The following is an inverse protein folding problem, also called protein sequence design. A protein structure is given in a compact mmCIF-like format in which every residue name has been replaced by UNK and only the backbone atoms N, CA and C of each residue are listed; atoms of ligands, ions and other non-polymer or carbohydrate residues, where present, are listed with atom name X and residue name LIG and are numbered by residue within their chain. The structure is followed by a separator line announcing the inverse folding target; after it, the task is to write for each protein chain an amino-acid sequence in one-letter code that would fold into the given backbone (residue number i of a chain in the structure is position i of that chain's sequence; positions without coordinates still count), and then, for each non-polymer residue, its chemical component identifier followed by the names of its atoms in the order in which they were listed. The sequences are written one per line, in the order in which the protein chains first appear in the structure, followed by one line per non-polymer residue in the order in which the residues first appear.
data_IF_240740906749
#
_entry.id   IF_240740906749
#
_cell.length_a   1.000
_cell.length_b   1.000
_cell.length_c   1.000
_cell.angle_alpha   90.00
_cell.angle_beta   90.00
_cell.angle_gamma   90.00
#
_symmetry.space_group_name_H-M   'P 1'
#
loop_
_entity.id
_entity.type
_entity.pdbx_description
1 polymer ?
#
# COMPACT_ATOMS: atom_id res chain seq x y z
N UNK A 1 -19.52 26.38 13.59
CA UNK A 1 -18.19 25.56 14.58
C UNK A 1 -19.32 23.95 14.46
N UNK A 2 -18.64 23.25 13.21
CA UNK A 2 -19.26 22.33 13.24
C UNK A 2 -18.22 21.54 13.21
N UNK A 3 -17.59 20.51 14.04
CA UNK A 3 -16.56 19.74 14.32
C UNK A 3 -17.35 18.55 13.23
N UNK A 4 -16.21 18.36 12.12
CA UNK A 4 -16.08 16.88 11.57
C UNK A 4 -15.00 15.90 12.23
N UNK A 5 -15.67 15.29 13.06
CA UNK A 5 -15.17 14.13 13.45
C UNK A 5 -14.29 13.44 12.54
N UNK A 6 -13.69 12.72 12.64
CA UNK A 6 -12.57 11.56 12.20
C UNK A 6 -13.78 10.02 12.91
N UNK A 7 -14.45 10.22 11.94
CA UNK A 7 -14.67 8.27 12.05
C UNK A 7 -13.55 7.44 12.46
N UNK A 8 -13.57 7.05 13.40
CA UNK A 8 -12.63 6.06 13.38
C UNK A 8 -12.65 4.95 12.44
N UNK A 9 -11.69 3.89 11.76
CA UNK A 9 -11.67 2.78 11.32
C UNK A 9 -12.80 1.75 12.48
N UNK A 10 -12.25 1.87 13.77
CA UNK A 10 -13.12 0.57 14.35
C UNK A 10 -14.85 1.10 14.48
N UNK A 11 -15.07 2.31 14.10
CA UNK A 11 -16.75 2.89 13.95
C UNK A 11 -17.07 2.05 12.46
N UNK A 12 -16.32 2.41 11.43
CA UNK A 12 -16.35 1.90 10.31
C UNK A 12 -17.02 0.50 10.18
N UNK A 13 -16.26 -0.82 11.05
CA UNK A 13 -16.32 -1.64 11.03
C UNK A 13 -17.24 -2.24 11.81
N UNK A 14 -17.62 -1.71 13.01
CA UNK A 14 -18.82 -1.76 13.63
C UNK A 14 -20.08 -1.84 12.97
N UNK A 15 -19.58 -0.93 11.98
CA UNK A 15 -21.32 -0.47 11.45
C UNK A 15 -21.61 -1.38 10.72
N UNK A 16 -20.42 -2.07 9.86
CA UNK A 16 -20.51 -3.30 8.52
C UNK A 16 -21.09 -4.22 9.21
N UNK A 17 -20.63 -4.94 10.51
CA UNK A 17 -21.72 -6.54 10.67
C UNK A 17 -22.76 -5.83 11.47
N UNK A 18 -22.79 -4.54 12.14
CA UNK A 18 -24.12 -4.15 13.04
C UNK A 18 -25.06 -4.09 11.64
N UNK A 19 -25.02 -3.65 10.36
CA UNK A 19 -25.97 -4.03 9.06
C UNK A 19 -26.22 -5.18 8.77
N UNK A 20 -25.18 -6.01 8.41
CA UNK A 20 -25.22 -7.35 8.03
C UNK A 20 -26.24 -8.54 9.28
N UNK A 21 -26.16 -8.10 10.54
CA UNK A 21 -26.79 -8.94 11.47
C UNK A 21 -27.88 -8.55 11.68
N UNK A 22 -28.41 -6.90 11.48
CA UNK A 22 -29.46 -6.35 11.71
C UNK A 22 -30.50 -7.00 10.39
N UNK A 23 -30.08 -6.91 9.37
CA UNK A 23 -30.67 -7.39 8.31
C UNK A 23 -31.42 -8.89 8.18
N UNK A 24 -30.74 -9.54 8.66
CA UNK A 24 -30.89 -11.13 9.12
C UNK A 24 -31.79 -11.03 9.94
N UNK A 25 -31.90 -10.13 11.28
CA UNK A 25 -32.49 -10.35 12.62
C UNK A 25 -34.12 -9.11 11.93
N UNK A 26 -33.98 -8.83 11.10
CA UNK A 26 -34.72 -8.01 10.55
C UNK A 26 -36.37 -8.37 10.35
N UNK A 27 -36.01 -9.61 9.74
CA UNK A 27 -37.01 -10.53 8.81
C UNK A 27 -37.51 -11.30 10.08
N UNK A 28 -37.36 -11.32 11.23
CA UNK A 28 -38.33 -11.29 12.60
C UNK A 28 -38.24 -13.23 12.72
N UNK A 29 -37.15 -13.41 12.28
CA UNK A 29 -37.44 -15.12 12.46
C UNK A 29 -35.95 -15.21 13.76
N UNK A 30 -36.31 -16.10 14.29
CA UNK A 30 -35.53 -16.84 15.25
C UNK A 30 -33.87 -17.45 14.52
N UNK A 31 -32.46 -17.32 14.69
CA UNK A 31 -31.91 -17.39 13.95
C UNK A 31 -30.81 -18.27 14.97
N UNK A 32 -29.91 -18.92 14.59
CA UNK A 32 -28.73 -19.78 15.24
C UNK A 32 -27.36 -18.79 15.02
N UNK A 33 -26.57 -19.26 15.83
CA UNK A 33 -25.40 -18.49 15.67
C UNK A 33 -24.84 -19.22 14.31
N UNK A 34 -25.14 -20.52 14.06
CA UNK A 34 -24.50 -21.00 12.89
C UNK A 34 -24.44 -20.62 11.12
N UNK A 35 -25.84 -19.88 11.31
CA UNK A 35 -26.86 -19.28 10.29
C UNK A 35 -26.45 -17.84 10.52
N UNK A 36 -26.24 -17.25 11.36
CA UNK A 36 -25.58 -15.22 11.03
C UNK A 36 -24.27 -15.79 10.69
N UNK A 37 -23.34 -16.84 11.17
CA UNK A 37 -21.84 -16.92 11.07
C UNK A 37 -21.56 -17.27 9.34
N UNK A 38 -22.40 -18.18 9.03
CA UNK A 38 -22.50 -18.35 7.69
C UNK A 38 -23.05 -17.14 6.52
N UNK A 39 -24.05 -16.60 6.74
CA UNK A 39 -24.04 -15.39 6.12
C UNK A 39 -23.31 -14.35 6.58
N UNK A 40 -22.74 -14.01 7.04
CA UNK A 40 -21.93 -12.95 7.39
C UNK A 40 -20.09 -13.71 7.40
N UNK A 41 -20.03 -14.34 6.78
CA UNK A 41 -18.62 -15.23 6.67
C UNK A 41 -17.48 -15.68 7.88
N UNK A 42 -17.92 -15.68 8.84
CA UNK A 42 -17.31 -15.58 10.03
C UNK A 42 -17.48 -17.30 10.83
N UNK A 43 -16.64 -17.42 11.24
CA UNK A 43 -16.07 -18.40 12.65
C UNK A 43 -18.00 -18.08 13.65
N UNK A 44 -18.23 -19.19 13.93
CA UNK A 44 -19.30 -18.85 15.53
C UNK A 44 -18.64 -18.70 16.10
N UNK A 45 -17.44 -18.61 16.55
CA UNK A 45 -16.80 -17.49 17.89
C UNK A 45 -16.30 -17.00 17.34
N UNK A 46 -16.05 -16.26 16.26
CA UNK A 46 -15.70 -14.68 15.63
C UNK A 46 -17.30 -13.92 15.98
N UNK A 47 -18.44 -14.64 15.43
CA UNK A 47 -19.52 -14.50 15.86
C UNK A 47 -20.00 -13.84 16.89
N UNK A 48 -19.70 -14.69 17.67
CA UNK A 48 -20.33 -14.04 19.19
C UNK A 48 -19.60 -13.23 19.76
N UNK A 49 -18.48 -12.61 19.29
CA UNK A 49 -17.55 -11.64 19.94
C UNK A 49 -17.95 -10.55 18.90
N UNK A 50 -18.33 -10.70 18.24
CA UNK A 50 -18.71 -9.49 17.40
C UNK A 50 -20.19 -9.02 17.54
N UNK A 51 -21.08 -10.24 17.75
CA UNK A 51 -23.02 -10.16 18.71
C UNK A 51 -22.35 -9.20 19.93
N UNK A 52 -21.46 -9.11 20.14
CA UNK A 52 -21.72 -8.40 21.89
C UNK A 52 -21.05 -6.93 21.87
N UNK A 53 -20.66 -6.55 20.57
CA UNK A 53 -20.11 -5.52 20.02
C UNK A 53 -20.61 -4.62 19.26
N UNK A 54 -22.36 -5.37 19.19
CA UNK A 54 -23.44 -5.10 18.22
C UNK A 54 -24.37 -4.56 19.37
N UNK A 55 -24.68 -5.53 20.21
CA UNK A 55 -25.10 -5.30 21.37
C UNK A 55 -24.66 -4.05 22.14
N UNK A 56 -23.51 -3.80 22.31
CA UNK A 56 -23.49 -2.53 22.74
C UNK A 56 -23.48 -1.46 21.73
N UNK A 57 -23.09 -1.69 20.34
CA UNK A 57 -23.96 -0.20 19.52
C UNK A 57 -25.16 -0.30 19.38
N UNK A 58 -25.88 -1.33 19.59
CA UNK A 58 -27.65 -1.36 19.32
C UNK A 58 -28.06 0.12 20.40
N UNK A 59 -27.59 -0.38 21.63
CA UNK A 59 -27.77 0.14 23.31
C UNK A 59 -27.85 1.70 23.14
N UNK A 60 -26.00 2.07 23.04
CA UNK A 60 -26.06 3.38 22.26
C UNK A 60 -26.61 4.32 21.28
N UNK A 61 -27.03 3.41 20.62
CA UNK A 61 -28.21 4.11 19.70
C UNK A 61 -29.33 4.40 19.50
N UNK A 62 -30.12 3.35 21.13
CA UNK A 62 -31.64 3.09 20.91
C UNK A 62 -32.33 2.01 19.90
N UNK A 63 -31.91 1.48 19.51
CA UNK A 63 -31.81 0.77 18.34
C UNK A 63 -32.77 -0.71 18.42
N UNK A 64 -33.02 -0.80 19.93
CA UNK A 64 -33.57 -2.36 20.30
C UNK A 64 -32.36 -3.04 20.74
N UNK A 65 -32.66 -4.49 21.17
CA UNK A 65 -31.88 -5.46 21.81
C UNK A 65 -31.43 -6.90 21.00
N UNK A 66 -30.64 -7.31 21.06
CA UNK A 66 -30.27 -8.53 21.02
C UNK A 66 -30.84 -9.83 21.82
N UNK A 67 -31.80 -10.71 21.63
CA UNK A 67 -31.68 -11.35 22.71
C UNK A 67 -31.03 -12.78 22.42
N UNK A 68 -30.66 -13.18 23.21
CA UNK A 68 -29.97 -14.69 22.96
C UNK A 68 -30.48 -15.70 23.76
N UNK A 69 -30.95 -16.99 23.18
CA UNK A 69 -31.41 -18.08 24.34
C UNK A 69 -30.69 -19.44 23.66
N UNK A 70 -30.40 -19.65 24.60
CA UNK A 70 -29.62 -21.50 24.44
C UNK A 70 -30.69 -22.06 24.08
N UNK A 71 -30.16 -22.86 22.99
CA UNK A 71 -31.09 -23.91 22.23
C UNK A 71 -32.14 -23.43 21.47
N UNK A 72 -33.12 -21.81 21.13
CA UNK A 72 -34.06 -21.37 20.97
C UNK A 72 -32.96 -20.28 19.95
N UNK A 73 -32.18 -19.93 19.92
CA UNK A 73 -31.54 -18.54 19.20
C UNK A 73 -31.31 -17.60 19.15
N UNK A 74 -30.71 -16.51 18.23
CA UNK A 74 -30.37 -14.81 18.58
C UNK A 74 -31.83 -14.17 17.86
N UNK A 75 -32.72 -13.31 18.53
CA UNK A 75 -33.46 -12.24 17.68
C UNK A 75 -33.48 -11.01 18.25
N UNK A 76 -33.77 -10.05 17.55
CA UNK A 76 -34.03 -8.67 17.34
C UNK A 76 -35.57 -8.16 18.21
N UNK A 77 -35.33 -7.53 19.56
CA UNK A 77 -36.26 -7.23 20.30
C UNK A 77 -35.84 -5.88 20.37
N UNK A 78 -37.21 -5.17 19.33
CA UNK A 78 -37.16 -3.72 19.00
C UNK A 78 -38.92 -3.69 18.72
N UNK A 79 -39.18 -2.25 19.04
CA UNK A 79 -40.57 -1.30 18.92
C UNK A 79 -40.28 -1.02 17.86
N UNK A 80 -41.58 -0.76 17.38
CA UNK A 80 -42.17 0.25 15.89
C UNK A 80 -41.69 1.10 15.45
N UNK A 81 -40.77 2.33 16.43
CA UNK A 81 -40.07 3.41 16.39
C UNK A 81 -38.53 2.84 15.85
N UNK A 82 -38.48 2.03 16.63
CA UNK A 82 -36.73 1.30 16.79
C UNK A 82 -36.64 0.70 15.59
N UNK A 83 -37.95 -0.55 14.66
CA UNK A 83 -37.48 -1.04 13.86
C UNK A 83 -37.29 0.28 12.29
N UNK A 84 -38.16 1.13 12.65
CA UNK A 84 -38.69 1.93 11.61
C UNK A 84 -37.03 2.97 11.03
N UNK A 85 -36.33 2.78 12.48
CA UNK A 85 -35.05 3.79 12.79
C UNK A 85 -34.19 2.77 11.88
N UNK A 86 -34.19 1.71 12.33
CA UNK A 86 -33.10 0.68 11.79
C UNK A 86 -33.40 0.71 9.75
N UNK A 87 -34.85 0.05 9.68
CA UNK A 87 -35.21 0.29 8.41
C UNK A 87 -34.47 1.17 7.43
N UNK A 88 -34.55 2.72 8.26
CA UNK A 88 -33.82 3.79 7.24
C UNK A 88 -32.41 3.57 7.52
N UNK A 89 -31.92 3.39 8.43
CA UNK A 89 -30.24 2.89 8.97
C UNK A 89 -30.03 1.77 7.55
N UNK A 90 -30.52 0.77 7.19
CA UNK A 90 -30.65 -0.21 6.35
C UNK A 90 -30.69 0.23 4.95
N UNK A 91 -31.80 1.29 4.61
CA UNK A 91 -32.26 1.96 3.83
C UNK A 91 -31.26 2.81 3.04
N UNK A 92 -30.72 4.15 4.22
CA UNK A 92 -29.69 5.36 3.70
C UNK A 92 -28.76 4.59 3.44
N UNK A 93 -28.64 4.07 2.33
CA UNK A 93 -27.45 3.19 1.27
C UNK A 93 -26.59 4.10 0.61
N UNK A 94 -26.45 5.09 1.55
CA UNK A 94 -25.81 6.44 0.23
C UNK A 94 -24.24 6.91 1.06
N UNK A 95 -23.97 6.63 2.31
CA UNK A 95 -22.53 7.00 2.95
C UNK A 95 -22.27 6.08 3.27
N UNK A 96 -22.30 4.98 3.73
CA UNK A 96 -21.45 3.84 4.69
C UNK A 96 -22.13 2.12 4.43
N UNK A 97 -22.22 2.35 3.15
CA UNK A 97 -21.92 0.72 2.38
C UNK A 97 -20.21 1.21 1.85
N UNK A 98 -19.18 0.94 2.46
CA UNK A 98 -18.29 0.55 1.71
C UNK A 98 -17.84 -0.19 0.75
N UNK A 99 -19.19 -0.01 0.11
CA UNK A 99 -19.00 -1.19 -1.47
C UNK A 99 -17.45 -0.27 -1.91
N UNK A 100 -16.33 -1.17 -2.18
CA UNK A 100 -15.14 -0.66 -2.60
C UNK A 100 -15.65 -1.14 -3.99
N UNK A 101 -15.23 -0.46 -4.80
CA UNK A 101 -15.25 -0.99 -6.32
C UNK A 101 -14.17 -2.15 -6.41
N UNK A 102 -14.50 -2.72 -8.05
CA UNK A 102 -13.26 -3.45 -7.81
C UNK A 102 -12.01 -2.81 -7.66
N UNK A 103 -11.86 -2.08 -7.94
CA UNK A 103 -10.02 -1.18 -8.16
C UNK A 103 -10.05 -1.16 -6.94
N UNK A 104 -10.76 -0.31 -6.54
CA UNK A 104 -10.82 -0.22 -4.63
C UNK A 104 -9.92 -1.26 -3.64
N UNK A 105 -11.11 -2.06 -3.68
CA UNK A 105 -10.50 -3.48 -3.45
C UNK A 105 -9.01 -4.25 -3.75
N UNK A 106 -8.66 -4.02 -4.99
CA UNK A 106 -7.46 -4.22 -5.50
C UNK A 106 -6.57 -3.48 -4.80
N UNK A 107 -6.52 -1.92 -4.68
CA UNK A 107 -5.44 -0.92 -4.54
C UNK A 107 -5.36 -1.06 -2.80
N UNK A 108 -6.69 -1.72 -2.38
CA UNK A 108 -6.81 -1.42 -0.65
C UNK A 108 -5.99 -2.76 -0.78
N UNK A 109 -5.71 -3.83 -1.18
CA UNK A 109 -5.36 -5.47 -0.50
C UNK A 109 -3.78 -5.12 -1.01
N UNK A 110 -3.20 -4.29 -2.78
CA UNK A 110 -2.14 -4.31 -3.00
C UNK A 110 -1.62 -3.37 -1.54
N UNK A 111 -2.31 -2.03 -0.79
CA UNK A 111 -1.55 -1.58 -0.10
C UNK A 111 -1.32 -2.32 1.24
N UNK A 112 -2.18 -3.42 1.75
CA UNK A 112 -2.41 -4.38 2.65
C UNK A 112 -1.26 -5.35 2.57
N UNK A 113 -0.28 -5.91 1.15
CA UNK A 113 0.10 -6.97 0.98
C UNK A 113 1.57 -6.37 1.03
N UNK A 114 2.01 -4.67 0.50
CA UNK A 114 3.14 -4.01 0.88
C UNK A 114 3.49 -3.56 2.38
N UNK A 115 2.72 -3.68 3.01
CA UNK A 115 2.55 -3.47 4.33
C UNK A 115 2.88 -4.91 5.60
N UNK A 116 3.21 -6.06 4.96
CA UNK A 116 3.71 -7.50 5.33
C UNK A 116 5.02 -6.86 5.81
N UNK A 117 5.60 -7.55 7.07
CA UNK A 117 6.64 -7.59 6.82
C UNK A 117 7.48 -8.64 6.29
N UNK A 118 8.40 -8.94 5.64
CA UNK A 118 9.02 -10.29 5.29
C UNK A 118 8.97 -11.34 6.11
N UNK A 119 8.38 -12.67 5.16
CA UNK A 119 8.02 -13.88 5.64
C UNK A 119 6.82 -13.75 6.74
N UNK A 120 6.11 -12.39 6.88
CA UNK A 120 4.79 -12.09 7.25
C UNK A 120 3.71 -12.83 6.65
N UNK A 121 2.58 -13.38 6.70
CA UNK A 121 1.59 -14.41 6.36
C UNK A 121 -0.25 -13.89 6.40
N UNK A 122 -0.82 -13.67 5.46
CA UNK A 122 -2.14 -13.25 5.79
C UNK A 122 -2.79 -14.43 5.37
N UNK A 123 -4.34 -14.48 5.89
CA UNK A 123 -5.06 -15.80 5.50
C UNK A 123 -6.13 -15.28 4.38
N UNK A 124 -6.42 -15.92 3.64
CA UNK A 124 -7.50 -15.36 3.22
C UNK A 124 -8.78 -14.79 3.48
N UNK A 125 -9.41 -15.18 4.65
CA UNK A 125 -10.68 -14.73 5.88
C UNK A 125 -9.54 -13.66 6.31
N UNK A 126 -8.49 -13.29 6.67
CA UNK A 126 -8.24 -12.19 7.91
C UNK A 126 -8.91 -11.28 6.31
N UNK A 127 -8.30 -11.51 4.86
CA UNK A 127 -8.67 -10.33 3.88
C UNK A 127 -9.68 -10.20 3.74
N UNK A 128 -10.57 -11.02 3.79
CA UNK A 128 -12.54 -11.23 3.79
C UNK A 128 -12.84 -10.25 4.43
N UNK A 129 -12.24 -10.55 5.99
CA UNK A 129 -12.73 -9.46 7.12
C UNK A 129 -12.32 -8.05 6.92
N UNK A 130 -10.73 -7.85 6.28
CA UNK A 130 -10.21 -6.62 6.08
C UNK A 130 -10.67 -5.71 5.13
N UNK A 131 -11.30 -6.34 4.06
CA UNK A 131 -11.84 -5.93 2.79
C UNK A 131 -13.91 -6.10 3.04
N UNK A 132 -14.35 -6.42 3.77
CA UNK A 132 -15.71 -6.39 4.11
C UNK A 132 -16.24 -7.54 3.02
N UNK A 133 -15.88 -8.18 2.64
CA UNK A 133 -16.04 -9.07 1.32
C UNK A 133 -16.02 -10.75 1.44
N UNK A 134 -16.62 -11.58 0.85
CA UNK A 134 -16.60 -12.97 1.20
C UNK A 134 -14.99 -13.66 0.34
N UNK A 135 -15.02 -14.75 0.98
CA UNK A 135 -13.70 -15.66 0.81
C UNK A 135 -13.83 -15.83 -0.64
N UNK A 136 -14.94 -16.37 -1.63
CA UNK A 136 -14.71 -15.76 -2.98
C UNK A 136 -14.75 -14.66 -3.33
N UNK A 137 -15.04 -13.51 -3.21
CA UNK A 137 -14.49 -12.52 -3.79
C UNK A 137 -13.44 -12.04 -3.45
N UNK A 138 -12.78 -12.27 -2.35
CA UNK A 138 -11.08 -12.12 -2.18
C UNK A 138 -10.14 -13.00 -3.01
N UNK A 139 -10.91 -14.11 -3.47
CA UNK A 139 -9.91 -15.25 -4.47
C UNK A 139 -9.99 -14.36 -6.05
N UNK A 140 -11.11 -13.77 -6.24
CA UNK A 140 -10.90 -12.58 -7.35
C UNK A 140 -9.84 -11.36 -7.06
N UNK A 141 -9.87 -10.39 -6.15
CA UNK A 141 -9.21 -9.28 -5.81
C UNK A 141 -7.74 -10.01 -5.73
N UNK A 142 -7.35 -11.14 -4.97
CA UNK A 142 -5.96 -11.61 -5.26
C UNK A 142 -5.76 -11.98 -6.34
N UNK A 143 -6.32 -12.13 -7.67
CA UNK A 143 -5.91 -12.62 -8.99
C UNK A 143 -5.90 -11.42 -9.90
N UNK A 144 -6.39 -10.28 -9.39
CA UNK A 144 -6.08 -8.47 -10.25
C UNK A 144 -4.99 -8.26 -9.68
N UNK A 145 -4.70 -8.78 -8.07
CA UNK A 145 -3.30 -8.10 -7.57
C UNK A 145 -2.44 -9.05 -8.12
N UNK A 146 -2.27 -10.46 -8.82
CA UNK A 146 -1.16 -10.86 -9.16
C UNK A 146 -0.91 -10.52 -10.58
N UNK A 147 -1.95 -9.98 -11.21
CA UNK A 147 -1.73 -9.18 -12.91
C UNK A 147 -1.22 -8.15 -12.73
N UNK A 148 -1.57 -7.55 -10.97
CA UNK A 148 -0.97 -6.21 -11.19
C UNK A 148 0.86 -6.64 -10.65
N UNK A 149 1.02 -7.42 -9.69
CA UNK A 149 2.24 -7.22 -9.36
C UNK A 149 3.32 -8.56 -10.16
N UNK A 150 2.18 -9.44 -11.02
CA UNK A 150 3.44 -9.74 -12.26
C UNK A 150 4.12 -8.50 -13.21
N UNK A 151 3.77 -7.71 -13.12
CA UNK A 151 4.25 -6.50 -13.88
C UNK A 151 5.80 -6.19 -13.29
N UNK A 152 5.79 -6.74 -12.10
CA UNK A 152 7.02 -6.55 -11.29
C UNK A 152 7.90 -7.57 -10.79
N UNK A 153 7.26 -8.93 -11.35
CA UNK A 153 8.00 -10.00 -10.94
C UNK A 153 7.56 -10.66 -9.69
N UNK A 154 6.73 -9.82 -9.05
CA UNK A 154 6.29 -10.38 -7.63
C UNK A 154 5.28 -11.28 -7.49
N UNK A 155 5.22 -12.21 -6.95
CA UNK A 155 4.57 -13.78 -6.82
C UNK A 155 3.79 -13.60 -5.41
N UNK A 156 2.46 -13.76 -5.60
CA UNK A 156 1.80 -14.37 -4.50
C UNK A 156 1.85 -15.60 -4.20
N UNK A 157 2.16 -16.10 -3.22
CA UNK A 157 2.96 -17.24 -2.72
C UNK A 157 1.55 -17.87 -1.51
N UNK A 158 1.01 -18.90 -2.17
CA UNK A 158 -0.43 -19.40 -0.65
C UNK A 158 0.46 -20.56 -0.28
N UNK A 159 0.74 -20.44 1.17
CA UNK A 159 1.55 -21.19 2.52
C UNK A 159 0.62 -22.28 3.13
N UNK A 160 0.59 -23.75 2.43
CA UNK A 160 -0.49 -24.43 2.95
C UNK A 160 -0.26 -24.24 4.79
N UNK A 161 -1.67 -23.91 5.45
CA UNK A 161 -1.95 -23.45 6.96
C UNK A 161 -1.22 -21.94 7.32
N UNK A 162 -0.66 -21.25 6.78
CA UNK A 162 -0.21 -20.39 6.69
C UNK A 162 -0.88 -18.53 5.73
N UNK A 163 -1.11 -19.81 5.31
CA UNK A 163 -1.59 -17.85 4.22
C UNK A 163 -0.89 -17.24 3.32
N UNK A 164 -0.97 -16.17 2.62
CA UNK A 164 -0.70 -15.48 1.82
C UNK A 164 0.73 -15.09 1.83
N UNK A 165 1.57 -15.10 1.59
CA UNK A 165 2.78 -14.03 1.51
C UNK A 165 2.88 -13.74 -0.05
N UNK A 166 3.99 -12.63 -0.02
CA UNK A 166 4.52 -11.91 -1.65
C UNK A 166 6.03 -12.58 -1.55
N UNK A 167 6.51 -13.19 -2.89
CA UNK A 167 7.40 -13.98 -2.80
C UNK A 167 8.28 -12.60 -3.94
N UNK A 168 9.30 -11.82 -3.62
CA UNK A 168 9.86 -10.69 -4.60
C UNK A 168 11.42 -10.44 -4.33
N UNK A 169 11.87 -9.86 -5.73
CA UNK A 169 13.54 -9.47 -5.22
C UNK A 169 13.03 -7.99 -4.70
N UNK A 170 14.32 -7.32 -4.26
CA UNK A 170 14.26 -5.84 -3.13
C UNK A 170 14.19 -4.95 -4.42
N UNK A 171 14.29 -4.91 -5.88
CA UNK A 171 14.51 -4.01 -6.39
C UNK A 171 13.10 -3.65 -7.01
N UNK A 172 12.58 -4.76 -7.53
CA UNK A 172 11.07 -5.18 -7.93
C UNK A 172 9.86 -4.88 -6.74
N UNK A 173 10.05 -5.19 -5.42
CA UNK A 173 9.22 -4.60 -4.48
C UNK A 173 9.54 -2.65 -4.36
N UNK A 174 10.38 -2.41 -4.15
CA UNK A 174 10.82 -1.23 -4.49
C UNK A 174 10.03 -0.49 -5.45
N UNK A 175 10.28 -0.45 -6.94
CA UNK A 175 9.68 0.07 -8.09
C UNK A 175 7.91 -0.59 -7.47
N UNK A 176 7.73 -1.35 -7.82
CA UNK A 176 6.30 -1.86 -7.65
C UNK A 176 5.71 -0.51 -6.47
N UNK A 177 5.87 -0.70 -4.92
CA UNK A 177 5.46 -0.06 -4.11
C UNK A 177 5.69 1.93 -4.62
N UNK A 178 6.55 1.57 -5.00
CA UNK A 178 7.14 3.65 -5.56
C UNK A 178 5.41 4.04 -6.46
N UNK A 179 5.71 2.66 -7.82
CA UNK A 179 4.26 3.15 -8.74
C UNK A 179 3.03 2.85 -7.84
N UNK A 180 2.80 2.28 -7.42
CA UNK A 180 1.43 2.27 -6.18
C UNK A 180 1.44 3.72 -5.46
N UNK A 181 2.43 4.10 -5.16
CA UNK A 181 2.26 5.27 -4.13
C UNK A 181 1.49 6.73 -5.07
N UNK A 182 2.88 6.26 -6.23
CA UNK A 182 2.51 7.62 -7.04
C UNK A 182 1.18 7.61 -7.88
N UNK A 183 0.60 6.32 -8.05
CA UNK A 183 -0.50 6.30 -8.65
C UNK A 183 -1.07 6.24 -9.95
N UNK A 184 -1.74 7.50 -10.18
CA UNK A 184 -2.21 8.44 -11.01
C UNK A 184 -1.41 9.47 -11.45
N UNK A 185 -0.39 9.94 -10.13
CA UNK A 185 -0.63 11.52 -10.15
C UNK A 185 -0.91 12.44 -9.58
N UNK A 186 -1.55 12.15 -8.75
CA UNK A 186 -2.63 12.86 -8.05
C UNK A 186 -1.89 13.28 -6.64
N UNK A 187 -1.69 14.40 -6.34
CA UNK A 187 -0.64 15.11 -5.11
C UNK A 187 -1.54 14.55 -4.10
N UNK A 188 -2.34 14.87 -3.85
CA UNK A 188 -3.55 14.24 -2.81
C UNK A 188 -3.48 13.10 -2.53
N UNK A 189 -3.56 11.99 -3.44
CA UNK A 189 -3.41 10.57 -3.51
C UNK A 189 -2.37 10.26 -2.98
N UNK A 190 -0.78 10.42 -3.88
CA UNK A 190 0.26 10.47 -3.71
C UNK A 190 0.61 11.17 -2.00
N UNK A 191 0.48 12.16 -1.53
CA UNK A 191 0.16 12.49 -0.22
C UNK A 191 -0.94 11.38 0.91
N UNK A 192 -1.76 11.29 0.72
CA UNK A 192 -2.52 10.39 1.56
C UNK A 192 -1.51 8.64 1.55
N UNK A 193 -1.05 8.23 0.62
CA UNK A 193 0.12 7.13 0.22
C UNK A 193 1.07 7.15 1.14
N UNK A 194 1.91 8.49 0.88
CA UNK A 194 3.00 8.76 1.92
C UNK A 194 2.81 8.50 3.14
N UNK A 195 1.43 9.30 3.86
CA UNK A 195 1.17 8.97 5.00
C UNK A 195 1.12 7.49 5.37
N UNK A 196 0.15 7.10 4.74
CA UNK A 196 -0.20 5.47 4.94
C UNK A 196 0.78 4.28 4.98
N UNK A 197 1.89 4.49 4.06
CA UNK A 197 3.47 3.92 4.14
C UNK A 197 4.61 4.41 5.25
N UNK A 198 4.41 5.75 5.36
CA UNK A 198 5.82 6.30 6.03
C UNK A 198 5.22 7.28 7.05
N UNK A 199 4.15 6.86 7.49
CA UNK A 199 4.30 8.12 8.75
C UNK A 199 4.51 7.65 9.88
N UNK A 200 5.08 6.73 10.08
CA UNK A 200 5.80 6.77 11.57
C UNK A 200 7.21 7.33 10.91
N UNK A 201 7.69 8.33 9.86
CA UNK A 201 8.90 9.06 9.37
C UNK A 201 8.56 9.94 9.38
N UNK A 202 9.59 11.05 9.98
CA UNK A 202 9.61 12.34 9.47
C UNK A 202 10.25 12.89 8.24
N UNK A 203 8.64 12.66 7.14
CA UNK A 203 8.63 12.67 5.19
C UNK A 203 9.59 14.26 5.38
N UNK A 204 9.01 14.97 6.36
CA UNK A 204 9.21 16.53 5.57
C UNK A 204 10.82 16.75 6.10
N UNK A 205 11.69 16.03 7.16
CA UNK A 205 12.87 16.59 6.96
C UNK A 205 13.74 15.63 5.79
N UNK A 206 13.50 14.72 5.45
CA UNK A 206 13.84 13.76 4.46
C UNK A 206 13.46 14.67 3.41
N UNK A 207 12.61 15.34 2.70
CA UNK A 207 12.71 16.09 1.72
C UNK A 207 13.38 17.29 1.68
N UNK A 208 13.63 17.93 3.11
CA UNK A 208 14.22 19.20 3.28
C UNK A 208 15.94 19.01 2.83
N UNK A 209 16.13 17.81 3.56
CA UNK A 209 17.73 17.34 2.83
C UNK A 209 17.97 16.98 1.43
N UNK A 210 16.45 16.40 0.60
CA UNK A 210 16.66 16.62 -0.75
C UNK A 210 16.98 17.64 -1.23
N UNK A 211 16.14 18.78 -1.13
CA UNK A 211 15.83 20.22 -1.50
C UNK A 211 17.53 20.85 -1.34
N UNK A 212 17.52 21.13 0.22
CA UNK A 212 18.86 21.44 0.47
C UNK A 212 20.09 20.67 -0.67
N UNK A 213 20.54 19.47 -0.83
CA UNK A 213 21.15 19.01 -2.03
C UNK A 213 21.00 19.36 -3.14
N UNK A 214 19.84 19.61 -3.87
CA UNK A 214 19.52 20.11 -4.81
C UNK A 214 19.86 21.75 -5.30
N UNK A 215 20.14 22.30 -4.06
CA UNK A 215 20.47 23.49 -4.16
C UNK A 215 21.92 23.60 -4.31
N UNK A 216 22.90 22.68 -3.44
CA UNK A 216 24.39 22.81 -3.59
C UNK A 216 24.24 22.12 -4.68
N UNK A 217 24.03 21.49 -5.35
CA UNK A 217 24.75 20.53 -6.32
C UNK A 217 23.92 21.61 -7.60
N UNK A 218 23.24 22.83 -7.79
CA UNK A 218 22.84 23.11 -8.61
C UNK A 218 21.71 22.04 -9.88
N UNK A 219 21.46 21.71 -8.93
CA UNK A 219 19.99 20.53 -9.64
C UNK A 219 18.40 20.73 -9.11
N UNK A 220 17.70 20.00 -10.38
CA UNK A 220 16.31 20.53 -9.95
C UNK A 220 15.88 19.25 -10.94
N UNK A 221 15.03 18.50 -9.72
CA UNK A 221 14.10 17.40 -10.17
C UNK A 221 12.88 17.86 -10.87
N UNK A 222 12.30 17.28 -11.66
CA UNK A 222 10.73 17.60 -11.99
C UNK A 222 9.83 17.35 -10.73
N UNK A 223 9.33 17.35 -10.35
CA UNK A 223 7.71 17.46 -8.69
C UNK A 223 7.67 15.77 -9.09
N UNK A 224 7.49 14.84 -10.27
CA UNK A 224 7.25 13.66 -10.26
C UNK A 224 8.61 12.92 -9.96
N UNK A 225 9.85 13.43 -10.45
CA UNK A 225 10.81 12.75 -10.12
C UNK A 225 11.56 13.24 -8.57
N UNK A 226 11.01 14.41 -8.12
CA UNK A 226 11.25 14.83 -6.90
C UNK A 226 10.19 13.88 -6.00
N UNK A 227 9.15 13.76 -6.28
CA UNK A 227 8.39 12.48 -5.65
C UNK A 227 9.03 10.92 -5.70
N UNK A 228 9.11 10.23 -6.57
CA UNK A 228 10.15 9.32 -6.47
C UNK A 228 11.06 9.10 -5.92
N UNK A 229 11.93 9.53 -5.86
CA UNK A 229 13.31 10.23 -5.16
C UNK A 229 13.13 10.47 -3.58
N UNK A 230 11.68 11.08 -3.55
CA UNK A 230 11.72 10.83 -1.76
C UNK A 230 11.07 9.65 -1.17
N UNK A 231 10.34 9.25 -2.15
CA UNK A 231 10.08 7.26 -1.82
C UNK A 231 10.67 6.77 -1.64
N UNK A 232 12.32 6.77 -2.41
CA UNK A 232 12.93 5.59 -2.20
C UNK A 232 14.03 6.00 -1.21
N UNK A 233 14.10 7.13 -0.79
CA UNK A 233 14.68 7.56 0.21
C UNK A 233 13.91 7.38 1.81
N UNK A 234 12.34 7.32 1.78
CA UNK A 234 11.68 7.31 2.47
C UNK A 234 12.48 5.24 2.65
N UNK A 235 11.87 4.33 1.56
CA UNK A 235 11.88 3.09 2.10
C UNK A 235 13.26 2.66 1.75
N UNK A 236 14.62 3.48 1.77
CA UNK A 236 15.83 3.03 2.01
C UNK A 236 16.13 3.13 3.50
N UNK A 237 15.29 3.81 4.41
CA UNK A 237 15.15 4.11 5.76
C UNK A 237 14.36 2.96 6.53
N UNK A 238 13.47 2.75 5.97
CA UNK A 238 12.35 2.01 7.04
C UNK A 238 12.74 0.39 6.38
N UNK A 239 13.44 0.26 5.35
CA UNK A 239 13.98 -1.52 4.95
C UNK A 239 15.35 -1.58 5.47
N UNK A 240 16.56 -1.00 5.98
CA UNK A 240 17.48 -0.66 6.22
C UNK A 240 17.61 -2.11 7.61
N UNK A 241 16.71 -2.45 8.54
CA UNK A 241 16.77 -3.61 8.93
C UNK A 241 16.11 -4.67 8.65
N UNK A 242 15.71 -4.78 7.34
CA UNK A 242 15.42 -6.20 6.64
C UNK A 242 16.17 -6.84 6.27
N UNK A 243 16.64 -7.94 6.43
CA UNK A 243 17.16 -8.96 5.50
C UNK A 243 17.11 -8.60 3.64
N UNK A 244 16.77 -7.75 3.45
CA UNK A 244 16.34 -7.87 1.85
C UNK A 244 17.09 -6.77 1.76
N UNK A 245 18.34 -7.80 0.64
CA UNK A 245 19.77 -7.25 0.52
C UNK A 245 19.11 -6.86 -1.40
N UNK A 246 18.99 -4.86 -1.53
CA UNK A 246 19.42 -5.15 -2.86
C UNK A 246 20.98 -5.42 -3.25
N UNK A 247 21.30 -6.24 -4.32
CA UNK A 247 21.94 -7.13 -4.81
C UNK A 247 22.52 -6.48 -6.12
N UNK A 248 24.26 -6.06 -5.89
CA UNK A 248 24.58 -5.65 -6.86
C UNK A 248 26.11 -6.14 -7.36
N UNK A 249 26.90 -6.87 -7.96
CA UNK A 249 28.11 -7.15 -8.04
C UNK A 249 29.35 -5.91 -8.63
N UNK A 250 30.41 -6.19 -7.59
CA UNK A 250 31.14 -5.23 -7.48
C UNK A 250 31.39 -4.84 -9.08
N UNK A 251 31.74 -5.09 -9.75
CA UNK A 251 31.64 -4.69 -10.92
C UNK A 251 30.44 -3.29 -11.20
N UNK A 252 29.34 -3.93 -10.81
CA UNK A 252 27.94 -3.04 -10.97
C UNK A 252 28.71 -1.73 -10.03
N UNK A 253 28.54 -2.28 -9.23
CA UNK A 253 28.97 -1.34 -7.92
C UNK A 253 30.00 0.10 -8.37
N UNK A 254 31.36 -0.55 -8.95
CA UNK A 254 32.38 0.06 -9.39
C UNK A 254 31.84 1.26 -10.64
N UNK A 255 31.01 0.80 -10.85
CA UNK A 255 30.55 1.33 -12.58
C UNK A 255 30.03 2.74 -12.08
N UNK A 256 28.97 2.65 -11.43
CA UNK A 256 28.29 3.49 -10.81
C UNK A 256 28.66 4.60 -10.22
N UNK A 257 29.96 4.47 -9.10
CA UNK A 257 30.54 5.39 -9.01
C UNK A 257 31.33 6.26 -9.56
N UNK A 258 31.37 5.84 -10.93
CA UNK A 258 31.73 6.62 -11.50
C UNK A 258 31.17 8.18 -12.39
N UNK A 259 29.92 8.18 -11.90
CA UNK A 259 28.71 8.98 -12.68
C UNK A 259 28.88 9.91 -11.40
N UNK A 260 28.01 11.07 -12.16
CA UNK A 260 27.75 12.46 -11.37
C UNK A 260 27.23 12.17 -10.28
N UNK A 261 25.97 10.79 -10.52
CA UNK A 261 24.76 11.28 -9.54
C UNK A 261 25.04 10.16 -8.44
N UNK A 262 25.71 9.56 -8.32
CA UNK A 262 26.50 9.08 -7.39
C UNK A 262 27.42 10.01 -6.00
N UNK A 263 27.79 10.86 -6.31
CA UNK A 263 28.37 12.12 -5.25
C UNK A 263 27.12 12.60 -4.96
N UNK A 264 26.30 12.98 -5.92
CA UNK A 264 25.15 14.23 -5.53
C UNK A 264 24.19 12.67 -4.37
N UNK A 265 24.23 11.95 -4.90
CA UNK A 265 23.49 10.65 -3.69
C UNK A 265 24.46 10.37 -2.43
N UNK A 266 25.61 10.42 -2.66
CA UNK A 266 26.13 10.63 -1.17
C UNK A 266 25.73 11.20 -0.26
N UNK A 267 25.21 12.69 -0.96
CA UNK A 267 25.34 14.31 -0.59
C UNK A 267 23.80 14.19 -0.20
N UNK A 268 23.13 13.64 -0.23
CA UNK A 268 21.38 13.82 0.34
C UNK A 268 21.71 12.82 1.64
N UNK A 269 22.58 11.01 1.36
CA UNK A 269 22.70 10.46 2.38
C UNK A 269 23.64 10.85 3.71
N UNK A 270 24.49 11.83 3.42
CA UNK A 270 25.10 12.41 4.49
C UNK A 270 24.22 12.99 5.03
N UNK A 271 23.49 14.08 4.66
CA UNK A 271 22.31 14.63 5.16
C UNK A 271 21.48 14.16 6.07
N UNK A 272 20.96 12.63 5.69
CA UNK A 272 19.91 12.16 6.22
C UNK A 272 20.60 11.59 7.52
N UNK A 273 22.05 11.28 7.42
CA UNK A 273 22.69 10.75 8.54
C UNK A 273 22.97 11.92 9.70
N UNK A 274 23.25 12.91 9.19
CA UNK A 274 23.76 14.05 10.10
C UNK A 274 22.39 14.61 11.08
N UNK A 275 21.55 14.48 10.32
CA UNK A 275 20.06 14.63 11.02
C UNK A 275 19.18 13.97 11.25
N UNK A 276 19.09 12.55 11.12
CA UNK A 276 18.31 11.34 11.67
C UNK A 276 19.30 10.22 12.00
N UNK A 277 20.21 10.44 11.83
CA UNK A 277 20.94 8.77 12.28
C UNK A 277 21.23 7.90 10.96
N UNK A 278 20.56 7.84 10.11
CA UNK A 278 20.41 7.19 9.26
C UNK A 278 21.44 6.48 8.91
N UNK A 279 21.79 5.76 8.73
CA UNK A 279 23.54 4.81 7.97
C UNK A 279 22.25 3.56 7.01
N UNK A 280 22.68 3.91 5.59
CA UNK A 280 22.21 3.02 4.48
C UNK A 280 23.91 2.38 3.97
N UNK A 281 23.98 1.09 3.47
CA UNK A 281 24.82 0.31 2.92
C UNK A 281 25.10 1.17 1.45
N UNK A 282 26.32 0.92 0.91
CA UNK A 282 26.83 0.98 -0.64
C UNK A 282 25.29 1.22 -1.62
N UNK A 283 25.17 -0.31 -1.38
CA UNK A 283 23.88 -0.56 -2.17
C UNK A 283 22.72 0.25 -1.97
N UNK A 284 22.28 0.68 -1.22
CA UNK A 284 21.12 2.07 -1.54
C UNK A 284 21.83 3.07 -2.03
N UNK A 285 22.72 3.58 -1.67
CA UNK A 285 23.51 4.74 -2.49
C UNK A 285 23.40 4.00 -4.47
N UNK A 286 23.85 2.82 -4.60
CA UNK A 286 23.96 2.23 -5.58
C UNK A 286 22.50 2.69 -6.31
N UNK A 287 21.39 2.01 -5.47
CA UNK A 287 20.00 1.72 -6.01
C UNK A 287 19.46 3.43 -6.15
N UNK A 288 19.85 4.08 -5.50
CA UNK A 288 19.47 5.96 -5.36
C UNK A 288 20.13 6.45 -6.58
N UNK A 289 21.51 5.98 -6.65
CA UNK A 289 21.84 6.92 -8.06
C UNK A 289 21.47 6.49 -9.48
N UNK A 290 20.79 5.15 -9.38
CA UNK A 290 20.32 4.46 -10.52
C UNK A 290 19.10 4.81 -10.67
N UNK A 291 18.09 5.73 -9.90
CA UNK A 291 16.86 5.93 -10.15
C UNK A 291 17.06 7.57 -10.06
N UNK A 292 18.13 8.26 -9.71
CA UNK A 292 18.67 9.91 -9.61
C UNK A 292 19.17 9.74 -11.50
N UNK A 293 20.07 8.74 -12.25
CA UNK A 293 20.24 8.36 -13.35
C UNK A 293 19.00 8.50 -14.35
N UNK A 294 17.90 8.05 -13.81
CA UNK A 294 16.79 8.16 -14.40
C UNK A 294 15.69 8.71 -14.33
N UNK A 295 16.02 10.29 -13.99
CA UNK A 295 15.44 11.07 -13.27
C UNK A 295 15.32 12.13 -14.25
N UNK A 296 13.85 13.14 -14.51
CA UNK A 296 13.99 13.92 -15.16
C UNK A 296 13.84 15.36 -14.33
N UNK A 297 15.06 16.58 -15.00
CA UNK A 297 15.39 17.30 -14.31
C UNK A 297 14.67 18.81 -15.30
N UNK A 298 14.89 19.78 -14.73
CA UNK A 298 14.40 21.32 -15.12
C UNK A 298 15.76 21.84 -15.41
N UNK A 299 16.18 22.56 -16.14
CA UNK A 299 17.49 23.49 -16.43
C UNK A 299 18.50 22.92 -16.34
N UNK A 300 19.40 22.13 -17.34
CA UNK A 300 20.08 21.05 -17.36
C UNK A 300 20.97 21.64 -19.16
N UNK A 301 20.80 22.98 -18.69
CA UNK A 301 21.59 23.56 -20.34
C UNK A 301 22.67 23.87 -20.38
N UNK A 302 23.52 23.82 -19.04
CA UNK A 302 25.19 24.01 -18.83
C UNK A 302 25.49 22.27 -18.77
N UNK A 303 24.60 21.25 -18.62
CA UNK A 303 25.31 19.67 -18.76
C UNK A 303 24.96 19.26 -20.02
N UNK A 304 24.22 20.03 -21.04
CA UNK A 304 24.03 19.54 -22.77
C UNK A 304 24.98 19.55 -23.69
N UNK A 305 26.05 20.87 -22.71
CA UNK A 305 27.79 21.04 -23.75
C UNK A 305 28.38 19.83 -23.28
N UNK A 306 28.13 19.38 -21.95
CA UNK A 306 28.72 18.01 -21.39
C UNK A 306 28.41 17.12 -21.82
N UNK A 307 27.40 16.75 -22.51
CA UNK A 307 26.89 15.66 -23.18
C UNK A 307 27.24 15.39 -24.53
N UNK A 308 27.63 16.85 -25.15
CA UNK A 308 28.11 16.76 -26.28
C UNK A 308 29.42 16.36 -26.80
N UNK A 309 29.97 16.13 -25.80
CA UNK A 309 30.95 14.90 -25.47
C UNK A 309 30.74 13.74 -25.05
N UNK A 310 29.81 13.29 -25.31
CA UNK A 310 29.62 12.13 -25.13
C UNK A 310 30.21 10.92 -26.26
N UNK A 311 31.73 11.06 -24.97
CA UNK A 311 32.38 9.57 -25.33
C UNK A 311 32.27 8.41 -24.79
N UNK A 312 32.16 8.12 -25.99
CA UNK A 312 32.07 5.82 -25.73
C UNK A 312 31.73 5.79 -24.23
N UNK A 313 30.00 5.39 -24.21
CA UNK A 313 29.57 4.50 -22.98
C UNK A 313 30.26 3.48 -23.34
N UNK A 314 31.28 2.94 -22.46
CA UNK A 314 31.29 1.16 -21.99
C UNK A 314 30.49 0.66 -22.83
N UNK A 315 30.59 -0.07 -23.35
CA UNK A 315 29.79 -1.91 -23.83
C UNK A 315 29.00 -2.00 -23.05
N UNK A 316 29.78 -2.15 -21.72
CA UNK A 316 28.80 -3.12 -20.21
C UNK A 316 27.53 -2.01 -19.69
N UNK A 317 27.76 -0.63 -20.01
CA UNK A 317 27.34 0.49 -19.65
C UNK A 317 25.58 0.28 -20.43
N UNK A 318 26.33 0.10 -22.12
CA UNK A 318 25.29 0.13 -23.18
C UNK A 318 23.81 -1.11 -23.07
N UNK A 319 24.93 -2.92 -22.49
CA UNK A 319 24.55 -3.57 -21.92
C UNK A 319 24.07 -3.85 -20.78
N UNK A 320 24.33 -2.58 -19.72
CA UNK A 320 23.07 -2.21 -18.65
C UNK A 320 22.00 -1.47 -18.92
N UNK A 321 22.39 -0.83 -19.96
CA UNK A 321 20.70 0.37 -19.91
C UNK A 321 20.19 -0.14 -20.49
N UNK A 322 20.40 -1.54 -21.86
CA UNK A 322 19.84 -1.93 -22.64
C UNK A 322 18.95 -3.24 -21.69
N UNK A 323 19.61 -3.87 -20.78
CA UNK A 323 18.84 -4.35 -19.97
C UNK A 323 17.66 -4.02 -18.88
N UNK A 324 17.96 -3.12 -18.77
CA UNK A 324 17.10 -1.94 -17.84
C UNK A 324 15.94 -1.32 -19.09
N UNK A 325 16.05 -1.10 -20.11
CA UNK A 325 14.78 -0.92 -20.98
C UNK A 325 14.28 -1.87 -21.59
N UNK A 326 15.11 -3.00 -21.72
CA UNK A 326 14.23 -4.16 -21.65
C UNK A 326 13.00 -5.08 -20.38
N UNK A 327 13.64 -4.19 -19.37
CA UNK A 327 12.88 -4.38 -18.18
C UNK A 327 11.74 -3.62 -17.98
N UNK A 328 11.80 -2.61 -18.87
CA UNK A 328 10.99 -1.15 -18.43
C UNK A 328 10.51 -1.54 -20.20
N UNK A 329 10.57 -1.81 -20.74
CA UNK A 329 10.16 -2.05 -22.44
C UNK A 329 8.86 -3.53 -21.62
N UNK A 330 9.37 -4.10 -21.42
CA UNK A 330 8.03 -5.68 -20.63
C UNK A 330 6.93 -4.94 -19.52
N UNK A 331 7.37 -4.02 -18.69
CA UNK A 331 7.10 -3.27 -17.98
C UNK A 331 5.12 -2.90 -18.41
N UNK A 332 5.85 -1.74 -19.77
CA UNK A 332 5.07 -0.82 -20.16
C UNK A 332 4.29 -1.53 -21.59
N UNK A 333 5.00 -2.54 -21.65
CA UNK A 333 4.53 -3.31 -23.33
C UNK A 333 5.01 -2.72 -24.53
N UNK A 334 6.01 -2.33 -24.33
CA UNK A 334 6.29 -1.46 -25.31
C UNK A 334 8.04 -1.67 -25.93
N UNK A 335 7.98 -2.06 -26.83
CA UNK A 335 9.62 -2.11 -27.57
C UNK A 335 10.52 -0.59 -27.57
N UNK A 336 11.52 -0.74 -26.28
CA UNK A 336 11.78 0.51 -26.52
C UNK A 336 13.65 0.66 -27.07
N UNK A 337 13.62 -0.63 -27.60
CA UNK A 337 14.85 -0.80 -28.29
C UNK A 337 14.54 -0.85 -30.11
N UNK A 338 13.81 -0.41 -30.82
CA UNK A 338 13.55 -0.79 -31.84
C UNK A 338 13.45 0.31 -32.94
N UNK A 339 14.17 1.46 -32.41
CA UNK A 339 14.67 2.90 -32.81
C UNK A 339 16.21 3.21 -32.97
#
# INVERSE_FOLDING_TARGET
MQKGGDVSLKDAKTNYYVRQVLSILMDGDIVSTGKIASEIGLSEKSTRNKLSAIEDYLRDNDLGEICKKPRVGIWLEADEKQRSRIVRMLESSDEISVSYDAMERMMLTLKRLFRMLPNETMTTQQLANELYVSTPTVLKVIKECEEWLGRYHIVIVNERNRGLRMQYEENNYRVALKNLIMGKGDLEEIRKNMFYFFGNLDVNLIKKCIIETENEWNYRFTDDSFHEILIYCCLAYQRKDFNSHLRYDNEELELIQRYNEYPFTVAIFKKLHEKMHILVSNEEVVFLSIQIMCSKFIGRSELSETLGQVKQYDDKLIGFVNRMLDVIGNILDVDLLSD
#
